data_IF_698351918590
#
_entry.id   IF_698351918590
#
_cell.length_a   1.000
_cell.length_b   1.000
_cell.length_c   1.000
_cell.angle_alpha   90.00
_cell.angle_beta   90.00
_cell.angle_gamma   90.00
#
_symmetry.space_group_name_H-M   'P 1'
#
loop_
_entity.id
_entity.type
_entity.pdbx_description
1 polymer ?
#
# COMPACT_ATOMS: atom_id res chain seq x y z
N UNK A 1 -1.13 -17.25 13.24
CA UNK A 1 -2.49 -18.27 13.96
C UNK A 1 -2.99 -18.63 12.82
N UNK A 2 -2.19 -19.98 12.91
CA UNK A 2 -3.13 -20.89 11.35
C UNK A 2 -4.38 -21.29 11.87
N UNK A 3 -5.41 -21.21 10.95
CA UNK A 3 -6.73 -21.68 11.11
C UNK A 3 -6.89 -23.10 10.96
N UNK A 4 -7.44 -24.30 12.05
CA UNK A 4 -7.67 -25.38 12.43
C UNK A 4 -8.84 -25.93 11.98
N UNK A 5 -9.19 -24.98 10.46
CA UNK A 5 -11.14 -25.63 10.59
C UNK A 5 -10.90 -26.65 9.49
N UNK A 6 -10.05 -26.87 8.91
CA UNK A 6 -10.10 -27.79 7.33
C UNK A 6 -9.49 -28.68 7.79
N UNK A 7 -10.24 -29.65 8.10
CA UNK A 7 -10.05 -31.11 8.49
C UNK A 7 -11.42 -31.92 8.01
N UNK A 8 -11.62 -32.20 6.49
CA UNK A 8 -12.80 -33.32 6.58
C UNK A 8 -13.40 -32.84 5.12
N UNK A 9 -13.54 -31.11 4.23
CA UNK A 9 -14.20 -30.62 3.29
C UNK A 9 -13.20 -30.99 2.38
N UNK A 10 -12.90 -31.64 1.27
CA UNK A 10 -12.67 -31.52 -0.37
C UNK A 10 -12.62 -30.15 -0.35
N UNK A 11 -12.00 -29.08 -0.80
CA UNK A 11 -11.55 -27.91 -1.57
C UNK A 11 -11.48 -28.18 -3.21
N UNK A 12 -13.17 -28.10 -3.80
CA UNK A 12 -12.72 -27.93 -4.66
C UNK A 12 -11.52 -27.31 -5.65
N UNK A 13 -10.63 -28.33 -6.76
CA UNK A 13 -10.25 -28.10 -7.19
C UNK A 13 -10.05 -26.79 -8.33
N UNK A 14 -11.35 -25.69 -8.19
CA UNK A 14 -11.48 -24.89 -9.07
C UNK A 14 -11.28 -23.39 -7.74
N UNK A 15 -11.10 -23.92 -6.93
CA UNK A 15 -10.84 -22.70 -5.68
C UNK A 15 -9.70 -22.85 -5.20
N UNK A 16 -8.89 -24.39 -5.10
CA UNK A 16 -7.19 -24.23 -5.04
C UNK A 16 -6.66 -23.27 -6.22
N UNK A 17 -7.01 -23.38 -7.43
CA UNK A 17 -6.54 -22.70 -8.70
C UNK A 17 -6.26 -21.08 -7.98
N UNK A 18 -7.81 -20.61 -7.56
CA UNK A 18 -8.56 -19.11 -7.04
C UNK A 18 -7.30 -19.03 -5.88
N UNK A 19 -7.14 -19.57 -5.15
CA UNK A 19 -6.54 -19.81 -4.00
C UNK A 19 -5.07 -19.88 -3.98
N UNK A 20 -4.30 -20.22 -5.02
CA UNK A 20 -3.09 -20.22 -5.31
C UNK A 20 -2.63 -19.19 -5.79
N UNK A 21 -3.31 -18.73 -6.69
CA UNK A 21 -3.17 -17.59 -7.74
C UNK A 21 -3.09 -16.23 -7.03
N UNK A 22 -4.17 -16.09 -5.80
CA UNK A 22 -4.14 -15.18 -4.70
C UNK A 22 -2.76 -15.11 -3.40
N UNK A 23 -2.06 -16.37 -3.70
CA UNK A 23 -0.76 -16.26 -2.38
C UNK A 23 0.03 -15.91 -3.04
N UNK A 24 0.01 -15.79 -5.17
CA UNK A 24 1.46 -15.36 -5.39
C UNK A 24 1.03 -13.94 -5.67
N UNK A 25 0.79 -12.87 -5.44
CA UNK A 25 0.51 -11.08 -5.75
C UNK A 25 0.40 -10.80 -4.58
N UNK A 26 1.54 -11.63 -3.56
CA UNK A 26 1.84 -10.66 -2.05
C UNK A 26 2.60 -10.10 -1.62
N UNK A 27 2.71 -8.80 -2.03
CA UNK A 27 4.25 -8.07 -2.15
C UNK A 27 4.49 -7.77 -0.51
N UNK A 28 5.90 -7.68 -0.21
CA UNK A 28 6.62 -7.48 1.05
C UNK A 28 6.21 -5.86 1.01
N UNK A 29 6.00 -5.09 2.12
CA UNK A 29 5.59 -4.27 2.16
C UNK A 29 6.54 -3.24 3.14
N UNK A 30 7.55 -2.91 2.55
CA UNK A 30 8.46 -2.08 2.84
C UNK A 30 8.43 0.17 3.58
N UNK A 31 8.50 0.22 4.03
CA UNK A 31 7.90 1.65 4.55
C UNK A 31 9.22 2.46 4.29
N UNK A 32 9.30 3.88 4.28
CA UNK A 32 10.51 4.47 4.39
C UNK A 32 10.23 5.13 5.92
N UNK A 33 11.52 5.40 6.31
CA UNK A 33 11.41 6.94 7.64
C UNK A 33 10.37 7.59 7.50
N UNK A 34 10.50 8.51 6.38
CA UNK A 34 9.34 9.31 5.94
C UNK A 34 7.85 9.16 6.17
N UNK A 35 7.74 8.07 5.79
CA UNK A 35 6.22 7.67 5.80
C UNK A 35 6.02 6.98 7.49
N UNK A 36 6.92 6.42 7.77
CA UNK A 36 6.98 6.02 9.47
C UNK A 36 6.21 7.27 10.69
N UNK A 37 7.31 8.93 10.30
CA UNK A 37 7.50 9.79 10.80
C UNK A 37 5.54 10.45 10.88
N UNK A 38 5.27 10.87 9.44
CA UNK A 38 3.95 11.07 9.16
C UNK A 38 3.34 10.35 9.62
N UNK A 39 2.74 8.83 9.84
CA UNK A 39 2.01 7.92 10.19
C UNK A 39 1.84 8.27 11.61
N UNK A 40 2.96 7.63 12.50
CA UNK A 40 3.00 8.31 13.94
C UNK A 40 2.51 9.63 14.35
N UNK A 41 2.80 10.49 13.45
CA UNK A 41 2.37 11.69 13.73
C UNK A 41 0.79 12.16 13.71
N UNK A 42 0.08 11.46 13.42
CA UNK A 42 -1.27 11.36 12.62
C UNK A 42 -2.35 11.30 13.77
N UNK A 43 -2.73 12.40 13.90
CA UNK A 43 -4.07 12.54 14.85
C UNK A 43 -5.41 11.99 14.58
N UNK A 44 -5.77 11.74 13.44
CA UNK A 44 -6.80 11.05 12.63
C UNK A 44 -6.82 9.56 13.35
N UNK A 45 -6.77 8.90 14.05
CA UNK A 45 -6.74 7.21 14.51
C UNK A 45 -7.16 6.25 13.18
N UNK A 46 -8.67 7.02 13.15
CA UNK A 46 -9.64 6.36 11.92
C UNK A 46 -9.02 6.37 10.60
N UNK A 47 -8.50 7.72 10.03
CA UNK A 47 -7.99 7.89 8.58
C UNK A 47 -6.30 6.40 8.39
N UNK A 48 -5.96 6.73 10.07
CA UNK A 48 -4.33 6.19 10.06
C UNK A 48 -4.53 4.54 9.77
N UNK A 49 -5.70 3.81 10.58
CA UNK A 49 -6.21 2.78 10.12
C UNK A 49 -6.65 2.19 9.00
N UNK A 50 -7.54 3.31 8.51
CA UNK A 50 -7.87 2.86 6.92
C UNK A 50 -6.49 3.08 5.92
N UNK A 51 -5.32 3.70 5.84
CA UNK A 51 -4.41 4.23 5.09
C UNK A 51 -3.65 2.87 5.19
N UNK A 52 -3.60 2.23 6.41
CA UNK A 52 -3.13 0.44 6.63
C UNK A 52 -3.40 -0.60 6.16
N UNK A 53 -5.09 -0.57 5.87
CA UNK A 53 -5.98 -1.58 5.71
C UNK A 53 -5.44 -1.18 4.31
N UNK A 54 -5.55 -0.08 3.77
CA UNK A 54 -5.65 -0.48 1.95
C UNK A 54 -4.51 -0.57 1.61
N UNK A 55 -2.90 0.06 2.31
CA UNK A 55 -1.56 -0.46 1.72
C UNK A 55 -1.66 -2.15 2.17
N UNK A 56 -2.13 -2.41 3.01
CA UNK A 56 -2.34 -4.08 2.88
C UNK A 56 -3.08 -4.88 2.05
N UNK A 57 -4.08 -4.44 1.16
CA UNK A 57 -4.77 -4.32 0.32
C UNK A 57 -4.45 -4.40 -1.51
N UNK A 58 -3.58 -3.38 -1.28
CA UNK A 58 -2.59 -2.99 -2.40
C UNK A 58 -1.27 -3.77 -2.20
N UNK A 59 -0.57 -4.52 -1.29
CA UNK A 59 0.35 -5.57 -1.14
C UNK A 59 -0.11 -7.23 -1.15
N UNK A 60 -1.45 -7.02 -1.69
CA UNK A 60 -1.81 -8.18 -2.06
C UNK A 60 -2.86 -8.08 -3.55
N UNK A 61 -3.00 -7.14 -4.22
CA UNK A 61 -2.57 -7.02 -5.69
C UNK A 61 -3.98 -6.34 -6.34
N UNK A 62 -4.56 -5.58 -4.67
CA UNK A 62 -6.04 -4.74 -5.30
C UNK A 62 -5.99 -3.77 -4.69
N UNK A 63 -5.36 -2.81 -6.03
CA UNK A 63 -4.66 -1.27 -5.69
C UNK A 63 -5.97 -0.24 -4.96
N UNK A 64 -7.17 -0.60 -5.61
CA UNK A 64 -8.34 0.71 -5.83
C UNK A 64 -7.68 1.71 -6.79
N UNK A 65 -8.47 2.93 -6.22
CA UNK A 65 -7.99 4.17 -6.80
C UNK A 65 -6.38 4.08 -6.91
N UNK A 66 -5.66 3.77 -7.82
CA UNK A 66 -4.32 4.46 -8.11
C UNK A 66 -4.13 5.14 -9.10
N UNK A 67 -3.20 6.40 -9.27
CA UNK A 67 -2.40 7.29 -10.66
C UNK A 67 -1.01 7.56 -10.27
N UNK A 68 -0.94 6.67 -11.74
CA UNK A 68 0.82 6.76 -11.86
C UNK A 68 0.81 8.45 -11.52
N UNK A 69 2.16 8.92 -11.08
CA UNK A 69 2.76 10.40 -10.99
C UNK A 69 3.86 10.07 -11.49
N UNK A 70 4.72 9.27 -11.72
CA UNK A 70 5.97 9.58 -12.57
C UNK A 70 7.33 8.81 -11.80
N UNK A 71 8.26 8.39 -12.60
CA UNK A 71 9.14 7.77 -12.78
C UNK A 71 9.22 6.33 -11.90
N UNK A 72 7.89 5.78 -11.87
CA UNK A 72 7.93 4.52 -11.13
C UNK A 72 6.90 4.61 -9.79
N UNK A 73 6.36 6.00 -9.66
CA UNK A 73 6.13 6.42 -8.38
C UNK A 73 4.47 6.40 -8.65
N UNK A 74 3.95 6.19 -7.98
CA UNK A 74 2.26 5.72 -8.12
C UNK A 74 1.66 6.52 -6.76
N UNK A 75 0.65 7.32 -6.71
CA UNK A 75 -0.42 7.50 -5.57
C UNK A 75 -1.73 6.97 -5.82
N UNK A 76 -1.32 6.26 -4.48
CA UNK A 76 -2.87 5.91 -4.01
C UNK A 76 -3.71 6.80 -3.45
N UNK A 77 -4.85 6.97 -3.50
CA UNK A 77 -6.17 7.86 -3.38
C UNK A 77 -6.91 7.28 -2.15
N UNK A 78 -7.53 7.75 -1.09
CA UNK A 78 -8.57 7.60 -0.20
C UNK A 78 -9.30 8.54 0.03
N UNK A 79 -10.83 8.45 0.03
CA UNK A 79 -11.66 9.18 -0.37
C UNK A 79 -12.55 9.26 1.23
N UNK A 80 -11.49 9.44 2.35
CA UNK A 80 -11.77 9.54 3.83
C UNK A 80 -10.74 11.12 4.63
N UNK A 81 -11.21 11.36 5.96
CA UNK A 81 -10.66 12.31 6.43
C UNK A 81 -10.70 13.44 5.86
N UNK A 82 -9.39 14.07 5.26
CA UNK A 82 -8.80 15.46 4.58
C UNK A 82 -8.63 14.67 2.95
N UNK A 83 -8.58 13.43 2.62
CA UNK A 83 -8.32 12.87 1.73
C UNK A 83 -7.01 12.69 0.90
N UNK A 84 -7.03 11.74 2.09
CA UNK A 84 -5.18 10.97 1.99
C UNK A 84 -4.76 10.34 1.01
N UNK A 85 -3.46 10.56 0.63
CA UNK A 85 -2.66 10.33 -0.61
C UNK A 85 -1.42 9.29 0.03
N UNK A 86 -1.22 8.60 -0.71
CA UNK A 86 -0.35 7.45 -0.09
C UNK A 86 0.65 7.20 -1.62
N UNK A 87 2.08 7.98 -1.52
CA UNK A 87 3.11 7.40 -2.77
C UNK A 87 3.85 6.08 -1.95
N UNK A 88 3.99 5.52 -3.65
CA UNK A 88 4.46 4.51 -2.98
C UNK A 88 5.39 3.99 -4.74
N UNK A 89 6.16 2.96 -4.80
CA UNK A 89 6.64 2.31 -5.85
C UNK A 89 6.75 0.99 -5.55
N UNK A 90 6.65 0.50 -6.76
CA UNK A 90 7.00 -1.01 -6.77
C UNK A 90 8.28 -1.69 -7.18
N UNK A 91 9.18 -2.54 -6.73
CA UNK A 91 10.46 -2.91 -7.05
C UNK A 91 10.66 -4.10 -6.73
N UNK A 92 10.29 -5.23 -8.21
CA UNK A 92 10.26 -6.84 -8.13
C UNK A 92 9.26 -7.11 -7.11
N UNK A 93 9.11 -8.35 -5.99
CA UNK A 93 8.00 -8.10 -4.86
C UNK A 93 8.38 -7.84 -3.78
N UNK A 94 8.66 -6.17 -3.87
CA UNK A 94 8.50 -5.12 -2.48
C UNK A 94 7.44 -4.44 -3.33
N UNK A 95 6.74 -3.76 -1.90
CA UNK A 95 5.90 -2.46 -2.12
C UNK A 95 6.69 -1.26 -1.32
N UNK A 96 7.08 -0.59 -1.86
CA UNK A 96 7.75 0.50 -1.34
C UNK A 96 7.27 1.59 -0.53
N UNK A 97 6.68 1.89 0.53
CA UNK A 97 6.27 2.97 0.91
C UNK A 97 6.70 4.24 0.92
N UNK A 98 6.22 5.40 0.25
CA UNK A 98 7.47 6.14 0.58
C UNK A 98 7.31 7.27 1.10
N UNK A 99 5.71 8.00 0.95
CA UNK A 99 5.34 8.96 1.86
C UNK A 99 3.98 8.92 1.85
N UNK A 100 3.07 9.98 2.92
CA UNK A 100 2.05 10.09 2.42
C UNK A 100 1.72 11.51 2.74
N UNK A 101 0.13 12.02 2.09
CA UNK A 101 -0.39 13.62 2.40
C UNK A 101 -1.50 13.39 2.74
N UNK A 102 -2.03 14.60 3.75
CA UNK A 102 -3.39 14.75 4.19
C UNK A 102 -4.28 16.01 3.64
N UNK A 103 -3.57 16.62 2.60
CA UNK A 103 -3.99 17.92 2.08
C UNK A 103 -3.82 17.52 0.53
N UNK A 104 -4.74 18.45 0.14
CA UNK A 104 -4.63 18.44 -1.91
C UNK A 104 -3.90 19.24 -2.20
N UNK A 105 -3.90 20.23 -1.01
CA UNK A 105 -2.73 22.19 -1.44
C UNK A 105 -1.42 21.60 -1.24
N UNK A 106 -1.05 20.67 -0.51
CA UNK A 106 0.24 20.18 -0.96
C UNK A 106 0.63 19.22 -1.98
N UNK A 107 -0.24 18.61 -2.64
CA UNK A 107 -0.49 17.52 -3.31
C UNK A 107 1.23 17.37 -4.36
N UNK A 108 1.11 18.51 -5.18
CA UNK A 108 2.68 18.78 -5.77
C UNK A 108 3.93 19.00 -5.49
N UNK A 109 3.71 19.18 -3.90
CA UNK A 109 4.99 19.19 -2.91
C UNK A 109 5.10 17.51 -2.36
N UNK A 110 4.39 17.18 -1.83
CA UNK A 110 4.53 15.82 -2.23
C UNK A 110 4.76 14.85 -3.18
N UNK A 111 4.13 14.84 -3.75
CA UNK A 111 4.87 13.78 -5.61
C UNK A 111 6.05 14.16 -5.85
N UNK A 112 6.67 15.80 -5.91
CA UNK A 112 7.58 16.12 -6.25
C UNK A 112 9.09 15.48 -4.85
N UNK A 113 8.72 15.30 -3.80
CA UNK A 113 9.25 14.26 -2.17
C UNK A 113 9.11 13.04 -2.75
N UNK A 114 8.24 12.54 -3.36
CA UNK A 114 7.76 11.07 -3.49
C UNK A 114 9.14 10.89 -4.39
N UNK A 115 8.94 10.77 -5.18
CA UNK A 115 9.91 11.29 -6.65
C UNK A 115 11.37 10.97 -6.43
N UNK A 116 11.64 11.73 -5.04
CA UNK A 116 13.23 11.93 -5.09
C UNK A 116 13.71 10.99 -3.66
N UNK A 117 12.57 10.92 -3.05
CA UNK A 117 12.83 9.55 -2.49
C UNK A 117 13.02 8.38 -3.05
N UNK A 118 12.36 7.98 -3.73
CA UNK A 118 11.76 6.80 -4.87
C UNK A 118 13.46 6.57 -5.75
N UNK A 119 13.99 8.01 -5.95
CA UNK A 119 15.25 7.79 -7.13
C UNK A 119 16.64 7.60 -5.90
N UNK A 120 16.36 7.98 -5.10
CA UNK A 120 17.27 7.51 -3.91
C UNK A 120 17.01 6.47 -3.29
N UNK A 121 16.34 5.80 -3.16
CA UNK A 121 15.70 4.17 -2.50
C UNK A 121 17.02 3.07 -3.03
N UNK A 122 17.82 2.37 -2.09
CA UNK A 122 18.87 2.01 -2.24
C UNK A 122 18.54 0.30 -1.68
N UNK A 123 18.23 -0.61 -2.57
CA UNK A 123 17.96 -1.94 -2.13
C UNK A 123 18.09 -2.74 -0.60
#
# INVERSE_FOLDING_TARGET
MPLKWMRGQQVPRHLLGVIYELQSVMFEIVQSETFRRWHSGLRDSHGAMRIVARIRWLSLGNPGDVKPVGRGVSELRLDCGPGYRVYYTRRGARLIVLLAGGDKQSQSADIERALAIASEWKE
#
